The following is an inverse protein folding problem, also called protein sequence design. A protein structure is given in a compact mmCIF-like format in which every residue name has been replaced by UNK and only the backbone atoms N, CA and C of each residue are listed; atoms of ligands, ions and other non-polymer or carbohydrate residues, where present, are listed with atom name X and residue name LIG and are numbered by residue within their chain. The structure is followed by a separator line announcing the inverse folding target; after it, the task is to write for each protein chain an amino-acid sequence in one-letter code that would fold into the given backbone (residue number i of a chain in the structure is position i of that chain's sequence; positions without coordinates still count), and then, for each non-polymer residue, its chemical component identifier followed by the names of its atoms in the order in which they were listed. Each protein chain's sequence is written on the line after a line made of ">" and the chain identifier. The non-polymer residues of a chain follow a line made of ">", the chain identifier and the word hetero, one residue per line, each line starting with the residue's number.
data_IF_884900976819
#
_entry.id   IF_884900976819
#
_cell.length_a   1.000
_cell.length_b   1.000
_cell.length_c   1.000
_cell.angle_alpha   90.00
_cell.angle_beta   90.00
_cell.angle_gamma   90.00
#
_symmetry.space_group_name_H-M   'P 1'
#
loop_
_entity.id
_entity.type
_entity.pdbx_description
1 polymer ?
#
# COMPACT_ATOMS: atom_id res chain seq x y z
N UNK A 1 12.96 4.35 -98.71
CA UNK A 1 14.20 3.85 -97.55
C UNK A 1 13.30 3.26 -96.55
N UNK A 2 13.94 1.85 -96.59
CA UNK A 2 13.14 1.36 -94.51
C UNK A 2 13.52 1.93 -93.62
N UNK A 3 13.01 2.25 -92.86
CA UNK A 3 13.25 1.78 -91.17
C UNK A 3 12.41 1.45 -90.68
N UNK A 4 12.34 0.00 -89.92
CA UNK A 4 10.99 -0.19 -88.61
C UNK A 4 11.66 0.52 -87.51
N UNK A 5 10.46 1.10 -86.56
CA UNK A 5 10.77 1.21 -85.07
C UNK A 5 9.38 0.29 -84.32
N UNK A 6 10.73 -1.02 -84.43
CA UNK A 6 9.56 -1.47 -82.75
C UNK A 6 9.34 -1.00 -81.45
N UNK A 7 8.57 -1.00 -81.22
CA UNK A 7 8.32 -0.82 -79.12
C UNK A 7 6.84 -1.51 -78.92
N UNK A 8 6.74 -2.51 -78.20
CA UNK A 8 5.94 -2.70 -77.09
C UNK A 8 4.63 -1.98 -75.89
N UNK A 9 3.77 -3.23 -76.37
CA UNK A 9 2.88 -2.83 -75.20
C UNK A 9 2.80 -3.34 -73.63
N UNK A 10 2.56 -2.30 -73.26
CA UNK A 10 2.80 -3.09 -71.52
C UNK A 10 2.02 -4.35 -70.68
N UNK A 11 3.38 -4.94 -69.31
CA UNK A 11 2.87 -5.77 -68.87
C UNK A 11 1.81 -5.40 -67.58
N UNK A 12 0.23 -5.86 -67.55
CA UNK A 12 -0.89 -5.68 -66.85
C UNK A 12 -0.57 -6.15 -65.20
N UNK A 13 0.11 -5.33 -64.22
CA UNK A 13 0.13 -5.76 -63.05
C UNK A 13 -1.03 -5.81 -62.19
N UNK A 14 -1.52 -7.45 -61.99
CA UNK A 14 -2.42 -7.08 -61.20
C UNK A 14 -2.07 -7.34 -59.56
N UNK A 15 -2.71 -6.38 -58.57
CA UNK A 15 -2.31 -5.90 -57.46
C UNK A 15 -3.70 -6.51 -56.62
N UNK A 16 -3.41 -8.00 -56.24
CA UNK A 16 -4.14 -8.24 -54.90
C UNK A 16 -4.46 -7.39 -53.86
N UNK A 17 -5.06 -6.96 -53.65
CA UNK A 17 -5.27 -6.23 -52.23
C UNK A 17 -5.57 -7.37 -50.88
N UNK A 18 -5.25 -7.52 -50.47
CA UNK A 18 -5.22 -8.61 -49.39
C UNK A 18 -5.71 -7.38 -48.05
N UNK A 19 -7.52 -7.56 -48.26
CA UNK A 19 -8.00 -7.00 -47.04
C UNK A 19 -7.39 -7.76 -45.45
N UNK A 20 -6.43 -7.55 -45.13
CA UNK A 20 -6.18 -7.70 -43.70
C UNK A 20 -7.48 -7.01 -42.73
N UNK A 21 -7.61 -8.62 -42.46
CA UNK A 21 -8.81 -7.90 -41.45
C UNK A 21 -8.08 -8.00 -40.21
N UNK A 22 -8.02 -6.55 -39.58
CA UNK A 22 -7.58 -6.18 -38.47
C UNK A 22 -8.96 -6.97 -37.21
N UNK A 23 -8.46 -7.78 -36.95
CA UNK A 23 -9.02 -8.54 -35.70
C UNK A 23 -9.21 -6.98 -34.64
N UNK A 24 -10.22 -6.46 -33.70
CA UNK A 24 -10.45 -5.65 -32.69
C UNK A 24 -10.17 -6.60 -31.87
N UNK A 25 -8.64 -7.30 -31.36
CA UNK A 25 -9.08 -8.09 -30.14
C UNK A 25 -7.58 -7.07 -29.57
N UNK A 26 -8.28 -7.18 -28.19
CA UNK A 26 -7.33 -6.32 -27.04
C UNK A 26 -7.56 -4.83 -26.62
N UNK A 27 -9.01 -3.78 -27.01
CA UNK A 27 -9.21 -2.76 -26.41
C UNK A 27 -9.14 -3.34 -25.21
N UNK A 28 -8.09 -3.05 -24.20
CA UNK A 28 -8.41 -2.79 -22.67
C UNK A 28 -9.41 -3.35 -21.89
N UNK A 29 -8.61 -4.25 -21.42
CA UNK A 29 -9.38 -4.66 -19.77
C UNK A 29 -8.67 -3.37 -18.73
N UNK A 30 -9.96 -2.71 -19.31
CA UNK A 30 -10.04 -1.38 -17.80
C UNK A 30 -10.18 -2.41 -17.09
N UNK A 31 -9.06 -2.29 -15.90
CA UNK A 31 -9.62 -2.68 -14.78
C UNK A 31 -10.18 -1.72 -13.27
N UNK A 32 -10.78 -2.51 -12.80
CA UNK A 32 -11.54 -1.77 -11.14
C UNK A 32 -10.53 -1.76 -10.26
N UNK A 33 -10.14 -0.72 -10.21
CA UNK A 33 -9.29 -1.12 -8.55
C UNK A 33 -10.00 -0.21 -7.33
N UNK A 34 -9.35 -0.83 -6.51
CA UNK A 34 -9.55 -0.15 -4.86
C UNK A 34 -8.44 0.35 -4.23
N UNK A 35 -9.16 2.06 -4.13
CA UNK A 35 -7.94 2.49 -3.59
C UNK A 35 -8.80 3.30 -1.81
N UNK A 36 -7.48 3.38 -1.17
CA UNK A 36 -8.21 3.98 0.34
C UNK A 36 -7.54 5.26 0.19
N UNK A 37 -7.80 5.82 1.03
CA UNK A 37 -7.61 7.41 1.64
C UNK A 37 -7.36 7.29 3.23
N UNK A 38 -7.07 7.43 4.18
CA UNK A 38 -7.02 8.24 5.46
C UNK A 38 -6.50 9.36 6.01
N UNK A 39 -7.41 10.21 7.10
CA UNK A 39 -6.84 11.36 8.04
C UNK A 39 -7.04 11.04 9.39
N UNK A 40 -5.90 11.29 10.16
CA UNK A 40 -5.76 10.59 11.30
C UNK A 40 -6.29 12.30 12.57
N UNK A 41 -7.20 10.94 13.21
CA UNK A 41 -8.63 12.15 14.31
C UNK A 41 -7.54 12.12 15.87
N UNK A 42 -6.36 11.86 16.05
CA UNK A 42 -6.24 11.74 17.31
C UNK A 42 -6.40 10.33 17.87
N UNK A 43 -6.05 9.96 18.87
CA UNK A 43 -6.49 8.82 19.77
C UNK A 43 -6.08 7.85 19.61
N UNK A 44 -5.14 7.11 18.46
CA UNK A 44 -5.31 6.28 17.50
C UNK A 44 -6.34 5.84 16.66
N UNK A 45 -6.92 7.04 16.40
CA UNK A 45 -8.25 6.65 15.46
C UNK A 45 -8.17 7.40 14.67
N UNK A 46 -8.22 6.87 13.11
CA UNK A 46 -8.17 7.46 11.33
C UNK A 46 -9.47 7.73 11.15
N UNK A 47 -10.21 8.33 10.85
CA UNK A 47 -10.75 8.42 9.70
C UNK A 47 -10.60 8.13 7.68
N UNK A 48 -11.57 6.95 7.43
CA UNK A 48 -10.90 6.29 6.18
C UNK A 48 -12.00 6.64 4.97
N UNK A 49 -11.43 6.07 3.68
CA UNK A 49 -12.63 6.18 2.68
C UNK A 49 -11.64 5.49 1.74
N UNK A 50 -12.44 4.42 1.60
CA UNK A 50 -12.30 3.20 0.14
C UNK A 50 -13.07 3.82 -0.70
N UNK A 51 -12.98 3.25 -1.89
CA UNK A 51 -13.69 3.52 -3.21
C UNK A 51 -13.24 2.88 -4.34
N UNK A 52 -13.53 2.61 -5.39
CA UNK A 52 -13.30 1.87 -6.39
C UNK A 52 -13.04 3.03 -7.58
N UNK A 53 -11.76 2.61 -8.38
CA UNK A 53 -11.57 3.53 -9.64
C UNK A 53 -11.61 2.70 -10.71
N UNK A 54 -12.11 3.46 -12.19
CA UNK A 54 -12.36 2.76 -13.40
C UNK A 54 -12.85 3.76 -14.09
N UNK A 55 -12.48 3.23 -15.73
CA UNK A 55 -13.09 4.11 -16.49
C UNK A 55 -14.23 4.70 -15.94
N UNK A 56 -14.90 5.52 -17.29
CA UNK A 56 -15.71 6.67 -16.66
C UNK A 56 -17.32 5.78 -17.42
N UNK A 57 -16.85 5.02 -18.38
CA UNK A 57 -18.13 4.22 -18.78
C UNK A 57 -18.46 2.75 -17.99
N UNK A 58 -17.16 2.20 -17.20
CA UNK A 58 -17.32 1.48 -16.20
C UNK A 58 -17.73 1.75 -14.95
N UNK A 59 -17.60 2.52 -14.57
CA UNK A 59 -18.52 3.46 -12.95
C UNK A 59 -19.99 3.75 -13.59
N UNK A 60 -20.47 4.45 -14.74
CA UNK A 60 -21.72 4.67 -15.17
C UNK A 60 -22.54 3.38 -15.23
N UNK A 61 -21.46 1.38 -15.29
CA UNK A 61 -21.94 0.32 -15.51
C UNK A 61 -22.20 -0.13 -14.36
N UNK A 62 -21.72 0.50 -12.99
CA UNK A 62 -21.64 -0.62 -11.97
C UNK A 62 -22.93 0.03 -10.96
N UNK A 63 -24.29 -0.98 -10.67
CA UNK A 63 -24.80 -0.50 -9.65
C UNK A 63 -25.06 -0.74 -8.54
N UNK A 64 -23.94 -0.95 -8.00
CA UNK A 64 -23.33 -0.67 -6.90
C UNK A 64 -21.96 -1.48 -6.17
N UNK A 65 -21.82 -0.68 -4.95
CA UNK A 65 -20.25 -1.68 -4.60
C UNK A 65 -20.65 -2.23 -3.11
N UNK A 66 -20.72 -3.74 -2.85
CA UNK A 66 -20.56 -4.11 -0.96
C UNK A 66 -19.26 -4.43 -0.83
N UNK A 67 -19.44 -4.04 0.59
CA UNK A 67 -18.00 -3.82 1.16
C UNK A 67 -18.32 -4.67 2.41
N UNK A 68 -17.59 -6.05 3.20
CA UNK A 68 -16.99 -6.68 3.91
C UNK A 68 -16.24 -6.21 4.84
N UNK A 69 -16.40 -5.19 5.75
CA UNK A 69 -15.20 -5.31 7.08
C UNK A 69 -15.20 -6.32 7.79
N UNK A 70 -13.84 -6.84 8.08
CA UNK A 70 -13.79 -7.69 8.87
C UNK A 70 -12.99 -6.73 10.03
N UNK A 71 -13.39 -6.54 10.67
CA UNK A 71 -13.34 -5.90 11.95
C UNK A 71 -13.18 -7.05 13.32
N UNK A 72 -12.45 -7.75 13.50
CA UNK A 72 -12.08 -8.60 15.01
C UNK A 72 -13.08 -9.57 15.57
N UNK A 73 -14.23 -9.94 15.25
CA UNK A 73 -15.13 -10.56 15.63
C UNK A 73 -16.48 -10.68 15.00
N UNK A 74 -16.98 -10.29 14.10
CA UNK A 74 -17.85 -10.10 13.03
C UNK A 74 -17.62 -9.42 11.58
N UNK A 75 -18.06 -9.96 10.64
CA UNK A 75 -18.06 -9.08 9.16
C UNK A 75 -19.12 -8.10 9.15
N UNK A 76 -18.91 -7.22 9.37
CA UNK A 76 -20.19 -5.97 8.86
C UNK A 76 -20.31 -5.70 7.11
N UNK A 77 -21.41 -6.02 6.59
CA UNK A 77 -21.23 -5.57 5.37
C UNK A 77 -21.72 -4.51 5.00
N UNK A 78 -21.55 -3.47 4.29
CA UNK A 78 -21.98 -2.32 3.90
C UNK A 78 -22.59 -1.89 2.39
N UNK A 79 -22.88 -1.45 1.87
CA UNK A 79 -23.17 -0.93 0.69
C UNK A 79 -23.52 0.31 -0.42
N UNK A 80 -23.05 0.64 -1.44
CA UNK A 80 -22.62 2.10 -1.81
C UNK A 80 -23.51 1.59 -2.81
N UNK A 81 -24.83 2.38 -3.57
CA UNK A 81 -25.87 2.05 -4.59
C UNK A 81 -25.75 3.46 -5.33
N UNK A 82 -24.74 4.17 -5.17
CA UNK A 82 -24.36 5.50 -6.01
C UNK A 82 -23.00 5.96 -5.95
N UNK A 83 -22.82 6.72 -6.81
CA UNK A 83 -21.36 6.94 -7.26
C UNK A 83 -21.16 8.15 -6.05
N UNK A 84 -21.60 8.79 -5.93
CA UNK A 84 -21.66 9.63 -4.44
C UNK A 84 -20.62 10.93 -5.56
N UNK A 85 -19.40 10.99 -4.79
CA UNK A 85 -17.96 12.34 -5.17
C UNK A 85 -17.66 11.61 -6.30
N UNK A 86 -17.49 11.80 -7.36
CA UNK A 86 -16.72 11.87 -8.38
C UNK A 86 -15.40 11.44 -7.94
N UNK A 87 -14.89 12.41 -7.12
CA UNK A 87 -13.20 11.87 -6.59
C UNK A 87 -13.06 10.68 -6.16
N UNK A 88 -14.35 9.94 -5.57
CA UNK A 88 -14.01 8.28 -4.74
C UNK A 88 -15.39 8.01 -4.92
N UNK A 89 -15.40 7.50 -6.15
CA UNK A 89 -17.09 6.51 -6.53
C UNK A 89 -17.08 5.60 -5.67
N UNK A 90 -18.36 5.53 -5.18
CA UNK A 90 -19.02 4.69 -4.88
C UNK A 90 -18.21 4.22 -3.17
N UNK A 91 -17.78 5.41 -2.75
CA UNK A 91 -16.52 6.21 -2.01
C UNK A 91 -17.11 5.49 -0.02
N UNK A 92 -17.04 4.54 0.36
CA UNK A 92 -17.77 3.82 2.02
C UNK A 92 -16.24 5.02 2.73
N UNK A 93 -17.22 5.97 3.59
CA UNK A 93 -16.60 6.35 4.86
C UNK A 93 -16.61 5.87 6.26
N UNK A 94 -15.62 5.55 7.25
CA UNK A 94 -15.67 4.97 8.34
C UNK A 94 -14.17 5.55 9.39
N UNK A 95 -14.74 4.69 10.49
CA UNK A 95 -13.42 5.37 11.61
C UNK A 95 -12.96 3.79 12.00
N UNK A 96 -11.71 3.43 11.59
CA UNK A 96 -10.91 2.29 12.22
C UNK A 96 -9.63 3.06 12.97
N UNK A 97 -9.14 1.89 13.57
CA UNK A 97 -7.80 2.01 14.82
C UNK A 97 -6.54 1.52 14.58
N UNK A 98 -6.10 0.88 13.15
CA UNK A 98 -5.15 -0.29 12.60
C UNK A 98 -5.79 -0.61 11.45
N UNK A 99 -4.97 -0.84 10.38
CA UNK A 99 -5.25 -1.51 9.21
C UNK A 99 -5.96 -2.97 9.29
N UNK A 100 -6.73 -3.07 7.67
CA UNK A 100 -6.86 -4.26 7.58
C UNK A 100 -7.30 -4.33 6.03
N UNK A 101 -7.26 -5.61 6.06
CA UNK A 101 -8.66 -6.02 4.91
C UNK A 101 -9.91 -5.65 4.91
N UNK A 102 -10.44 -5.57 3.98
CA UNK A 102 -11.63 -5.25 3.19
C UNK A 102 -11.88 -5.92 2.03
N UNK A 103 -13.36 -6.79 1.95
CA UNK A 103 -13.32 -7.54 0.77
C UNK A 103 -14.64 -6.28 0.16
N UNK A 104 -14.53 -6.23 -1.33
CA UNK A 104 -15.53 -5.42 -2.08
C UNK A 104 -15.87 -6.65 -3.31
N UNK A 105 -17.41 -6.40 -3.23
CA UNK A 105 -18.26 -6.95 -4.10
C UNK A 105 -18.72 -6.11 -5.31
N UNK A 106 -18.71 -6.20 -6.52
CA UNK A 106 -19.07 -4.75 -7.26
C UNK A 106 -20.05 -5.59 -8.56
N UNK A 107 -21.36 -4.55 -8.34
CA UNK A 107 -22.36 -5.41 -8.95
C UNK A 107 -22.42 -4.50 -10.10
N UNK A 108 -22.68 -5.15 -11.71
CA UNK A 108 -22.59 -4.36 -12.86
C UNK A 108 -24.60 -4.49 -12.82
N UNK A 109 -24.74 -2.81 -14.20
CA UNK A 109 -26.40 -2.86 -14.05
C UNK A 109 -26.71 -4.26 -15.22
N UNK A 110 -26.13 -4.24 -15.98
CA UNK A 110 -26.08 -5.77 -17.24
C UNK A 110 -25.61 -7.15 -16.14
N UNK A 111 -26.98 -8.02 -15.69
CA UNK A 111 -27.08 -8.97 -15.21
C UNK A 111 -26.37 -10.06 -15.78
N UNK A 112 -25.90 -9.97 -17.14
CA UNK A 112 -25.30 -10.70 -17.82
C UNK A 112 -23.78 -10.97 -17.39
N UNK A 113 -23.36 -9.94 -17.00
CA UNK A 113 -22.11 -9.27 -16.54
C UNK A 113 -21.67 -10.24 -15.54
N UNK A 114 -20.69 -10.44 -15.23
CA UNK A 114 -20.09 -11.49 -13.96
C UNK A 114 -19.54 -9.89 -12.59
N UNK A 115 -20.81 -10.76 -11.66
CA UNK A 115 -19.42 -9.57 -10.64
C UNK A 115 -18.20 -9.33 -10.02
N UNK A 116 -17.39 -8.53 -9.62
CA UNK A 116 -16.17 -8.26 -9.58
C UNK A 116 -16.27 -8.76 -7.97
N UNK A 117 -14.83 -9.57 -7.35
CA UNK A 117 -14.41 -9.71 -6.08
C UNK A 117 -12.84 -9.20 -6.08
N UNK A 118 -12.83 -8.30 -5.44
CA UNK A 118 -11.77 -7.29 -5.19
C UNK A 118 -11.26 -7.35 -3.94
N UNK A 119 -9.92 -7.64 -3.17
CA UNK A 119 -9.64 -7.53 -1.74
C UNK A 119 -8.37 -6.20 -1.69
N UNK A 120 -8.48 -5.44 -0.63
CA UNK A 120 -7.95 -4.25 -0.51
C UNK A 120 -7.80 -3.63 0.77
N UNK A 121 -6.06 -3.95 1.36
CA UNK A 121 -5.38 -3.45 2.73
C UNK A 121 -5.94 -2.40 2.49
N UNK A 122 -6.65 -1.67 3.36
CA UNK A 122 -6.75 -0.26 4.19
C UNK A 122 -5.50 0.18 4.71
N UNK A 123 -4.80 1.15 4.43
CA UNK A 123 -3.55 1.46 4.44
C UNK A 123 -4.01 2.72 5.69
N UNK A 124 -3.54 3.03 6.86
CA UNK A 124 -3.59 4.28 7.54
C UNK A 124 -2.54 4.67 7.59
N UNK A 125 -2.53 6.11 6.51
CA UNK A 125 -1.58 6.75 6.69
C UNK A 125 -1.16 7.95 7.96
N UNK A 126 -0.14 7.46 8.44
CA UNK A 126 0.26 8.49 9.49
C UNK A 126 1.09 9.67 9.37
N UNK A 127 0.92 11.16 9.62
CA UNK A 127 1.24 12.67 8.96
C UNK A 127 2.74 11.87 9.64
N UNK A 128 3.51 12.54 9.20
CA UNK A 128 5.10 13.06 9.59
C UNK A 128 4.97 13.71 11.07
N UNK A 129 5.84 13.61 11.54
CA UNK A 129 6.19 14.55 12.74
C UNK A 129 6.49 16.12 11.90
N UNK A 130 5.81 17.61 12.85
CA UNK A 130 6.08 18.81 12.17
C UNK A 130 7.00 19.07 13.18
N UNK A 131 7.46 19.05 14.12
CA UNK A 131 8.50 18.90 15.31
C UNK A 131 9.03 17.60 15.13
N UNK A 132 10.29 17.24 15.25
CA UNK A 132 10.65 16.28 15.47
C UNK A 132 10.92 16.08 16.86
N UNK A 133 11.03 15.11 17.53
CA UNK A 133 11.29 14.81 19.08
C UNK A 133 12.97 14.96 19.18
N UNK A 134 13.26 15.34 20.19
CA UNK A 134 14.89 15.06 20.73
C UNK A 134 15.35 14.15 21.06
N UNK A 135 14.66 12.82 19.86
CA UNK A 135 14.95 11.40 20.45
C UNK A 135 16.45 11.10 19.62
N UNK A 136 17.55 10.15 19.85
CA UNK A 136 18.05 9.45 19.35
C UNK A 136 18.23 7.55 19.43
N UNK A 137 18.28 6.77 18.61
CA UNK A 137 18.69 5.60 18.14
C UNK A 137 20.09 4.96 19.31
N UNK A 138 20.16 4.13 19.55
CA UNK A 138 21.14 3.29 20.38
C UNK A 138 21.13 1.53 20.43
N UNK A 139 21.97 1.23 20.46
CA UNK A 139 22.00 0.21 20.92
C UNK A 139 23.43 -0.50 21.73
N UNK A 140 23.03 -2.05 22.13
CA UNK A 140 23.83 -2.59 22.96
C UNK A 140 24.19 -4.49 22.39
N UNK A 141 25.05 -4.91 22.64
CA UNK A 141 25.61 -6.34 21.71
C UNK A 141 26.55 -6.96 22.87
N UNK A 142 25.81 -8.50 22.39
CA UNK A 142 26.79 -9.02 23.28
C UNK A 142 26.98 -10.28 22.45
N UNK A 143 28.25 -10.74 22.23
CA UNK A 143 28.90 -11.97 21.65
C UNK A 143 28.35 -13.11 22.34
N UNK A 144 27.82 -14.12 21.31
CA UNK A 144 27.76 -15.52 21.72
C UNK A 144 28.60 -16.57 20.99
N UNK A 145 29.56 -15.76 20.44
CA UNK A 145 30.61 -16.79 19.95
C UNK A 145 29.54 -17.36 18.42
N UNK A 146 30.39 -17.79 17.48
CA UNK A 146 30.49 -18.34 15.96
C UNK A 146 29.64 -17.13 15.10
N UNK A 147 30.20 -15.94 15.10
CA UNK A 147 29.59 -14.81 14.46
C UNK A 147 28.59 -14.37 15.14
N UNK A 148 27.46 -14.92 16.02
CA UNK A 148 25.89 -14.49 16.31
C UNK A 148 26.18 -13.29 17.92
N UNK A 149 25.76 -12.39 17.66
CA UNK A 149 25.38 -11.33 18.58
C UNK A 149 23.55 -11.39 18.92
N UNK A 150 23.95 -11.19 20.57
CA UNK A 150 22.20 -10.97 21.45
C UNK A 150 22.62 -9.50 21.29
N UNK A 151 21.84 -8.61 20.27
CA UNK A 151 21.78 -7.08 20.52
C UNK A 151 20.28 -6.77 20.76
N UNK A 152 20.37 -5.56 21.33
CA UNK A 152 19.16 -5.21 21.53
C UNK A 152 19.20 -3.53 21.38
N UNK A 153 18.63 -3.20 20.51
CA UNK A 153 17.80 -1.73 20.13
C UNK A 153 16.87 -0.97 20.84
N UNK A 154 17.50 0.62 21.29
CA UNK A 154 16.73 1.21 21.73
C UNK A 154 16.67 2.68 21.27
N UNK A 155 15.38 3.46 22.09
CA UNK A 155 15.41 4.76 21.73
C UNK A 155 15.45 5.33 22.99
N UNK A 156 16.49 6.62 23.01
CA UNK A 156 17.08 7.31 23.92
C UNK A 156 16.80 8.71 23.85
N UNK A 157 16.22 9.62 25.31
CA UNK A 157 16.16 11.12 25.31
C UNK A 157 15.60 11.60 26.34
N UNK A 158 15.27 13.01 26.42
CA UNK A 158 14.34 13.23 27.85
C UNK A 158 13.00 12.59 27.87
N UNK A 159 12.57 12.17 29.19
CA UNK A 159 11.36 11.77 29.24
C UNK A 159 10.08 12.30 28.63
N UNK A 160 10.65 13.50 28.82
CA UNK A 160 8.94 14.63 28.32
C UNK A 160 8.89 13.86 26.79
N UNK A 161 10.11 13.78 26.22
CA UNK A 161 9.72 13.22 25.04
C UNK A 161 9.13 11.77 24.47
N UNK A 162 10.18 11.17 25.46
CA UNK A 162 9.77 9.79 25.10
C UNK A 162 8.30 9.06 25.95
N UNK A 163 7.99 9.98 26.81
CA UNK A 163 6.37 10.30 26.98
C UNK A 163 5.68 10.56 25.83
N UNK A 164 6.28 11.24 25.13
CA UNK A 164 5.16 11.41 23.87
C UNK A 164 5.04 10.30 22.80
N UNK A 165 5.82 9.22 23.16
CA UNK A 165 5.77 7.86 22.42
C UNK A 165 4.85 7.37 22.58
N UNK A 166 3.80 6.35 21.73
CA UNK A 166 2.77 5.69 22.44
C UNK A 166 3.30 4.18 22.00
N UNK A 167 4.32 3.83 21.00
CA UNK A 167 5.36 2.43 20.93
C UNK A 167 5.68 3.08 19.18
N UNK A 168 6.98 1.78 19.34
CA UNK A 168 8.02 1.72 18.42
C UNK A 168 8.08 0.84 17.28
N UNK A 169 7.70 0.58 16.55
CA UNK A 169 7.98 -0.29 15.45
C UNK A 169 9.49 0.09 14.48
N UNK A 170 9.90 -1.57 14.98
CA UNK A 170 11.66 -1.89 14.32
C UNK A 170 11.49 -2.56 12.60
N UNK A 171 11.72 -2.03 11.73
CA UNK A 171 11.81 -3.16 10.56
C UNK A 171 12.68 -3.50 10.40
N UNK A 172 13.55 -4.78 10.70
CA UNK A 172 14.44 -5.68 10.37
C UNK A 172 14.71 -5.42 8.87
N UNK A 173 16.32 -6.19 8.71
CA UNK A 173 16.68 -6.56 7.55
C UNK A 173 15.57 -7.22 6.91
N UNK A 174 15.09 -7.79 5.66
CA UNK A 174 14.84 -8.05 4.67
C UNK A 174 14.86 -9.88 4.91
N UNK A 175 15.97 -10.38 5.30
CA UNK A 175 16.40 -12.08 5.16
C UNK A 175 15.52 -12.26 6.94
N UNK A 176 14.92 -11.49 7.55
CA UNK A 176 14.45 -12.06 9.10
C UNK A 176 13.23 -12.54 8.43
N UNK A 177 12.56 -13.82 9.14
CA UNK A 177 11.04 -13.97 8.78
C UNK A 177 9.67 -13.42 9.41
N UNK A 178 10.55 -12.80 10.67
CA UNK A 178 9.18 -11.41 11.18
C UNK A 178 9.97 -10.37 11.08
N UNK A 179 10.07 -9.83 10.18
CA UNK A 179 10.83 -8.41 10.10
C UNK A 179 10.11 -7.07 10.62
N UNK A 180 8.78 -6.95 11.09
CA UNK A 180 8.51 -6.36 11.31
C UNK A 180 8.23 -6.67 13.26
N UNK A 181 8.64 -6.05 13.76
CA UNK A 181 8.13 -5.41 15.53
C UNK A 181 7.85 -4.86 16.16
N UNK A 182 6.40 -4.64 16.92
CA UNK A 182 6.12 -3.67 17.85
C UNK A 182 6.45 -3.62 19.06
N UNK A 183 6.86 -2.22 19.88
CA UNK A 183 7.46 -2.53 21.17
C UNK A 183 6.33 -1.19 21.97
N UNK A 184 5.34 -1.68 22.53
CA UNK A 184 4.98 -1.00 23.50
C UNK A 184 5.28 -0.39 24.84
N UNK A 185 6.15 -1.58 25.37
CA UNK A 185 6.78 -1.01 26.91
C UNK A 185 7.36 -0.39 26.78
N UNK A 186 7.29 1.01 27.51
CA UNK A 186 7.90 2.11 27.73
C UNK A 186 9.65 1.89 28.28
N UNK A 187 9.80 1.16 29.04
CA UNK A 187 11.05 1.15 29.45
C UNK A 187 11.78 2.18 30.57
N UNK A 188 13.12 1.77 30.27
CA UNK A 188 13.50 3.15 31.12
C UNK A 188 14.09 4.07 30.34
N UNK A 189 14.78 5.29 31.01
CA UNK A 189 15.17 6.62 29.94
C UNK A 189 16.00 6.38 28.50
N UNK A 190 17.36 5.55 29.01
CA UNK A 190 18.26 5.04 28.58
C UNK A 190 18.36 4.15 27.83
N UNK A 191 17.30 3.34 28.02
CA UNK A 191 17.10 1.94 27.05
C UNK A 191 15.30 1.91 26.52
N UNK A 192 14.96 2.96 26.27
CA UNK A 192 13.32 3.40 25.94
C UNK A 192 12.86 2.27 24.85
N UNK A 193 11.88 1.68 25.06
CA UNK A 193 10.73 0.78 23.67
C UNK A 193 12.04 -0.01 23.23
N UNK A 194 13.30 -0.61 23.99
CA UNK A 194 13.74 -1.83 23.82
C UNK A 194 12.98 -3.02 23.20
N UNK A 195 14.41 -3.42 22.22
CA UNK A 195 13.37 -4.37 21.29
C UNK A 195 15.07 -5.35 20.93
N UNK A 196 15.03 -6.85 21.62
CA UNK A 196 16.37 -7.89 21.39
C UNK A 196 16.01 -9.11 20.58
N UNK A 197 16.78 -8.91 19.93
CA UNK A 197 17.32 -10.19 18.96
C UNK A 197 18.85 -10.91 18.82
N UNK A 198 18.80 -11.88 18.09
CA UNK A 198 19.89 -12.64 17.68
C UNK A 198 19.51 -12.70 16.49
N UNK A 199 20.95 -11.99 15.87
CA UNK A 199 21.44 -12.07 14.83
C UNK A 199 22.61 -12.22 14.29
N UNK A 200 23.56 -12.09 12.73
CA UNK A 200 24.71 -11.71 12.29
C UNK A 200 25.07 -10.40 11.96
N UNK A 201 25.78 -10.15 11.60
CA UNK A 201 26.43 -9.20 10.90
C UNK A 201 25.77 -7.56 11.41
N UNK A 202 26.29 -6.72 10.24
CA UNK A 202 25.95 -5.14 10.80
C UNK A 202 24.61 -5.07 9.87
N UNK A 203 23.73 -4.27 9.85
CA UNK A 203 22.18 -3.81 8.82
C UNK A 203 22.03 -2.94 9.69
N UNK A 204 21.43 -1.82 8.98
CA UNK A 204 20.24 -0.44 8.96
C UNK A 204 18.76 -1.37 9.44
N UNK A 205 18.76 -0.75 10.83
CA UNK A 205 17.05 -0.95 11.37
C UNK A 205 16.06 0.61 10.84
N UNK A 206 15.32 -0.12 10.53
CA UNK A 206 14.22 0.82 10.34
C UNK A 206 13.50 1.19 11.52
N UNK A 207 12.89 2.25 12.14
CA UNK A 207 12.37 2.68 13.42
C UNK A 207 11.25 3.69 12.49
N UNK A 208 10.68 3.37 13.27
CA UNK A 208 8.85 4.42 13.08
C UNK A 208 8.36 4.79 14.63
N UNK A 209 8.46 5.88 15.18
CA UNK A 209 8.14 6.02 16.81
C UNK A 209 7.14 6.89 16.39
N UNK A 210 5.72 6.34 16.85
CA UNK A 210 4.56 6.51 17.22
C UNK A 210 4.12 7.30 17.85
N UNK A 211 3.58 8.31 17.78
CA UNK A 211 3.43 9.48 18.95
C UNK A 211 1.88 9.18 19.36
N UNK A 212 1.82 9.67 20.50
CA UNK A 212 0.22 9.75 21.15
C UNK A 212 -0.81 10.52 20.05
N UNK A 213 -0.12 11.22 19.55
CA UNK A 213 -0.55 12.31 18.91
C UNK A 213 -0.72 11.57 16.98
N UNK A 214 -0.52 10.27 16.69
CA UNK A 214 -0.51 9.63 15.83
C UNK A 214 0.18 10.43 14.58
N UNK A 215 1.20 11.21 14.63
CA UNK A 215 1.91 11.61 14.15
C UNK A 215 3.41 10.70 14.25
N UNK A 216 4.21 10.41 12.94
CA UNK A 216 5.52 9.16 13.00
C UNK A 216 6.36 9.87 12.51
N UNK A 217 7.64 9.69 13.80
CA UNK A 217 8.71 10.22 13.32
C UNK A 217 9.44 9.20 13.08
N UNK A 218 10.05 9.55 11.83
CA UNK A 218 11.18 7.65 11.32
C UNK A 218 12.52 8.55 11.70
N UNK A 219 13.57 7.19 11.66
CA UNK A 219 14.23 6.90 12.57
C UNK A 219 15.32 5.85 11.85
N UNK A 220 16.48 5.79 11.47
CA UNK A 220 16.86 4.21 11.79
C UNK A 220 18.18 4.54 12.25
N UNK A 221 19.03 3.38 12.52
CA UNK A 221 19.89 2.73 13.44
C UNK A 221 20.61 1.70 12.56
N UNK A 222 21.96 2.15 12.46
CA UNK A 222 22.96 0.92 11.84
C UNK A 222 23.61 0.45 12.99
N UNK A 223 23.32 -1.20 13.08
CA UNK A 223 23.71 -1.98 14.59
C UNK A 223 24.82 -2.25 14.71
N UNK A 224 25.40 -2.10 15.51
CA UNK A 224 26.92 -2.12 15.92
C UNK A 224 27.44 -3.05 16.93
N UNK A 225 28.40 -3.68 16.84
CA UNK A 225 28.88 -4.86 17.49
C UNK A 225 30.46 -4.65 18.65
#
# INVERSE_FOLDING_TARGET
>A
MKYQVLMKTPFAILISIVLFTISPLTLFAQEITTHNISEYLGGGKWKWKVYVQASQEILDDINGVEYTLQTTSAASVRREDRIGDPRYPFGLTNIGRKPFEISLKVFFKDKEKENRHLKHMLIFKSPPVANPLPVKTGNVADSLGNDRWKWTVFIQGPTNALDRIRFVEYTLHPTFPERVHEVRQRGTENRAFAFSAIGWGTFEIRIRAFLKNGEVQKLSHHLRF
#
